data_IF_289362630436
#
_entry.id   IF_289362630436
#
_cell.length_a   1.000
_cell.length_b   1.000
_cell.length_c   1.000
_cell.angle_alpha   90.00
_cell.angle_beta   90.00
_cell.angle_gamma   90.00
#
_symmetry.space_group_name_H-M   'P 1'
#
loop_
_entity.id
_entity.type
_entity.pdbx_description
1 polymer ?
#
# COMPACT_ATOMS: atom_id res chain seq x y z
N UNK A 1 -1.27 -19.30 10.17
CA UNK A 1 -1.27 -17.93 9.74
C UNK A 1 -2.02 -17.09 8.80
N UNK A 2 -2.36 -15.68 8.77
CA UNK A 2 -3.13 -15.38 8.20
C UNK A 2 -2.09 -14.12 7.15
N UNK A 3 -2.37 -13.76 5.84
CA UNK A 3 -2.06 -13.26 5.07
C UNK A 3 -3.26 -12.27 4.51
N UNK A 4 -2.79 -11.00 5.62
CA UNK A 4 -3.24 -9.51 4.59
C UNK A 4 -3.04 -9.20 3.29
N UNK A 5 -4.27 -8.82 2.09
CA UNK A 5 -3.88 -8.62 1.06
C UNK A 5 -4.56 -7.34 0.64
N UNK A 6 -4.29 -5.84 0.44
CA UNK A 6 -4.84 -4.66 0.39
C UNK A 6 -4.89 -4.57 -1.28
N UNK A 7 -5.95 -4.83 -1.78
CA UNK A 7 -6.32 -4.03 -3.10
C UNK A 7 -5.90 -2.30 -3.49
N UNK A 8 -4.58 -1.71 -3.45
CA UNK A 8 -4.33 -0.08 -3.69
C UNK A 8 -4.94 0.49 -5.08
N UNK A 9 -6.01 -0.55 -5.82
CA UNK A 9 -6.40 0.13 -6.80
C UNK A 9 -5.86 0.54 -8.22
N UNK A 10 -6.21 0.83 -9.15
CA UNK A 10 -5.89 1.47 -10.35
C UNK A 10 -5.81 2.86 -10.04
N UNK A 11 -5.87 3.46 -11.32
CA UNK A 11 -5.18 4.83 -11.93
C UNK A 11 -5.92 6.32 -10.62
N UNK A 12 -7.21 5.61 -9.99
CA UNK A 12 -7.89 6.58 -9.41
C UNK A 12 -8.24 7.92 -9.32
N UNK A 13 -9.09 7.60 -10.87
CA UNK A 13 -9.66 8.98 -11.64
C UNK A 13 -10.35 9.74 -10.70
N UNK A 14 -11.51 9.05 -9.86
CA UNK A 14 -12.37 9.53 -8.59
C UNK A 14 -11.74 10.59 -7.72
N UNK A 15 -10.47 10.37 -7.90
CA UNK A 15 -9.84 11.49 -6.91
C UNK A 15 -9.14 12.20 -7.24
N UNK A 16 -8.85 12.44 -8.77
CA UNK A 16 -8.46 13.68 -9.57
C UNK A 16 -8.93 15.38 -8.85
N UNK A 17 -8.00 15.83 -8.61
CA UNK A 17 -6.08 15.80 -9.21
C UNK A 17 -5.49 15.14 -8.15
N UNK A 18 -5.60 14.84 -6.96
CA UNK A 18 -4.61 14.01 -6.13
C UNK A 18 -3.99 13.16 -5.84
N UNK A 19 -4.68 12.33 -7.21
CA UNK A 19 -3.93 11.01 -7.87
C UNK A 19 -2.90 11.51 -8.76
N UNK A 20 -2.69 12.53 -9.33
CA UNK A 20 -1.92 12.82 -10.50
C UNK A 20 -0.94 12.49 -10.15
N UNK A 21 0.18 12.58 -8.96
CA UNK A 21 1.29 12.34 -8.80
C UNK A 21 1.63 11.43 -7.72
N UNK A 22 0.74 10.22 -8.00
CA UNK A 22 0.63 9.20 -6.58
C UNK A 22 -0.45 8.15 -6.52
N UNK A 23 0.28 7.27 -6.19
CA UNK A 23 -0.94 6.15 -6.18
C UNK A 23 -1.67 6.54 -5.55
N UNK A 24 -3.60 5.91 -5.56
CA UNK A 24 -4.44 6.22 -4.53
C UNK A 24 -4.39 6.03 -3.13
N UNK A 25 -3.73 4.74 -2.89
CA UNK A 25 -3.06 4.62 -1.43
C UNK A 25 -2.18 5.73 -0.59
N UNK A 26 -1.72 6.28 -1.79
CA UNK A 26 -0.61 7.37 -0.63
C UNK A 26 -1.46 8.78 -0.82
N UNK A 27 -2.30 8.94 -1.03
CA UNK A 27 -3.23 9.98 -0.66
C UNK A 27 -3.27 10.80 0.58
N UNK A 28 -2.95 11.91 1.44
CA UNK A 28 -2.69 11.65 2.42
C UNK A 28 -4.63 11.99 3.03
N UNK A 29 -4.76 11.50 3.76
CA UNK A 29 -6.35 11.89 5.14
C UNK A 29 -5.75 12.44 6.31
N UNK A 30 -6.67 13.52 7.31
CA UNK A 30 -6.59 13.28 7.98
C UNK A 30 -5.52 14.30 8.68
N UNK A 31 -4.13 14.86 7.82
CA UNK A 31 -3.37 15.67 7.62
C UNK A 31 -2.10 14.81 8.01
N UNK A 32 -2.06 13.74 9.03
CA UNK A 32 -0.49 13.07 9.04
C UNK A 32 -0.95 11.25 8.30
N UNK A 33 -2.22 11.04 7.62
CA UNK A 33 -1.93 9.56 7.67
C UNK A 33 -2.13 10.01 5.73
N UNK A 34 -2.39 8.35 5.50
CA UNK A 34 -2.69 8.27 4.02
C UNK A 34 -3.52 7.16 3.79
N UNK A 35 -4.55 7.07 3.06
CA UNK A 35 -5.22 6.45 3.05
C UNK A 35 -5.21 4.47 2.92
N UNK A 36 -3.62 4.15 3.02
CA UNK A 36 -3.44 2.95 3.34
C UNK A 36 -3.24 2.95 4.72
N UNK A 37 -3.55 3.43 5.27
CA UNK A 37 -3.17 3.18 6.75
C UNK A 37 -4.21 2.57 7.98
N UNK A 38 -5.70 3.09 7.20
CA UNK A 38 -6.51 2.49 7.22
C UNK A 38 -6.67 1.01 7.83
N UNK A 39 -6.89 0.68 6.38
CA UNK A 39 -6.83 -0.59 6.11
C UNK A 39 -5.32 -1.29 6.98
N UNK A 40 -4.06 -0.74 6.74
CA UNK A 40 -3.25 -1.44 7.32
C UNK A 40 -3.24 -1.67 9.15
N UNK A 41 -3.70 -0.58 9.34
CA UNK A 41 -4.02 -0.34 11.37
C UNK A 41 -5.13 -1.56 11.11
N UNK A 42 -6.10 -1.58 10.73
CA UNK A 42 -7.64 -2.61 11.19
C UNK A 42 -6.91 -4.26 10.71
N UNK A 43 -5.77 -4.27 9.87
CA UNK A 43 -4.81 -5.72 10.03
C UNK A 43 -4.13 -6.16 11.34
N UNK A 44 -3.54 -4.72 11.62
CA UNK A 44 -2.73 -5.22 12.45
C UNK A 44 -2.96 -5.16 13.91
N UNK A 45 -4.63 -4.60 14.05
CA UNK A 45 -5.26 -4.63 15.79
C UNK A 45 -6.14 -5.67 15.42
N UNK A 46 -6.47 -6.50 14.17
CA UNK A 46 -6.48 -7.86 14.30
C UNK A 46 -5.46 -9.03 14.54
N UNK A 47 -4.50 -8.39 15.01
CA UNK A 47 -3.18 -9.49 14.37
C UNK A 47 -2.65 -10.01 13.41
N UNK A 48 -3.18 -9.60 12.15
CA UNK A 48 -2.53 -9.33 11.09
C UNK A 48 -1.33 -8.87 10.66
N UNK A 49 -0.47 -9.69 10.89
CA UNK A 49 0.91 -8.82 10.67
C UNK A 49 1.72 -9.02 9.40
N UNK A 50 1.33 -9.79 8.40
CA UNK A 50 2.00 -10.58 7.25
C UNK A 50 1.32 -9.85 5.77
N UNK A 51 1.35 -8.37 5.68
CA UNK A 51 0.53 -7.89 4.88
C UNK A 51 1.08 -7.54 3.41
N UNK A 52 0.56 -7.59 2.35
CA UNK A 52 1.03 -7.18 1.07
C UNK A 52 -0.30 -6.06 0.28
N UNK A 53 0.27 -5.17 -0.05
CA UNK A 53 -0.11 -3.97 -0.72
C UNK A 53 -0.18 -3.95 -2.19
N UNK A 54 -1.15 -4.66 -3.07
CA UNK A 54 -0.92 -4.38 -4.67
C UNK A 54 -1.06 -2.31 -4.87
N UNK A 55 -0.64 -2.37 -6.02
CA UNK A 55 -0.66 -1.22 -6.67
C UNK A 55 -0.08 -1.23 -8.31
N UNK A 56 -1.02 -0.49 -8.87
CA UNK A 56 -0.37 -0.45 -10.39
C UNK A 56 0.33 0.97 -10.75
N UNK A 57 0.02 1.76 -10.06
CA UNK A 57 0.96 3.07 -10.44
C UNK A 57 1.70 3.99 -9.35
N UNK A 58 2.84 4.46 -9.39
CA UNK A 58 3.30 5.64 -9.09
C UNK A 58 3.44 5.01 -7.26
N UNK A 59 4.66 3.85 -7.23
CA UNK A 59 4.71 3.32 -6.09
C UNK A 59 5.67 3.49 -5.06
N UNK A 60 6.74 4.95 -5.55
CA UNK A 60 7.71 5.21 -4.86
C UNK A 60 7.46 5.67 -3.90
N UNK A 61 6.35 6.61 -3.85
CA UNK A 61 5.80 7.14 -2.55
C UNK A 61 5.36 6.37 -1.37
N UNK A 62 4.28 5.41 -2.04
CA UNK A 62 4.05 4.66 -1.07
C UNK A 62 4.65 3.72 -0.50
N UNK A 63 5.57 2.98 -1.02
CA UNK A 63 6.69 2.16 -0.53
C UNK A 63 8.01 3.12 0.16
N UNK A 64 8.55 4.08 0.40
CA UNK A 64 8.79 4.61 1.34
C UNK A 64 7.86 5.50 2.44
N UNK A 65 6.43 5.50 2.58
CA UNK A 65 5.92 5.87 3.61
C UNK A 65 5.72 4.11 4.54
N UNK A 66 5.02 3.39 3.93
CA UNK A 66 5.30 2.04 4.49
C UNK A 66 6.95 1.36 5.12
N UNK A 67 7.65 1.79 4.45
CA UNK A 67 9.08 1.61 5.17
C UNK A 67 9.30 2.53 6.11
N UNK A 68 9.29 3.71 6.43
CA UNK A 68 9.34 4.50 7.68
C UNK A 68 8.38 4.05 8.41
N UNK A 69 7.18 4.09 8.20
CA UNK A 69 6.02 3.51 9.32
C UNK A 69 5.69 2.28 9.95
N UNK A 70 6.28 1.68 8.86
CA UNK A 70 5.82 -0.18 9.25
C UNK A 70 7.34 -1.04 9.23
N UNK A 71 8.16 -0.38 8.91
CA UNK A 71 9.45 -1.23 8.01
C UNK A 71 10.52 -2.15 9.54
N UNK A 72 10.44 -1.38 10.97
CA UNK A 72 11.09 -1.63 12.05
C UNK A 72 10.10 -2.37 13.27
N UNK A 73 8.86 -2.62 12.85
CA UNK A 73 7.85 -2.61 14.72
C UNK A 73 7.24 -3.91 14.30
N UNK A 74 6.65 -4.35 13.14
CA UNK A 74 5.53 -5.01 12.99
C UNK A 74 5.99 -6.65 13.50
N UNK A 75 5.40 -7.46 13.91
CA UNK A 75 5.09 -8.94 14.39
C UNK A 75 6.16 -8.96 15.83
N UNK A 76 5.81 -7.79 16.81
CA UNK A 76 6.48 -7.94 17.98
C UNK A 76 8.02 -8.68 18.32
N UNK A 77 8.02 -9.53 19.38
CA UNK A 77 9.50 -9.79 19.51
C UNK A 77 10.30 -10.76 18.46
N UNK A 78 9.30 -11.45 17.35
CA UNK A 78 9.79 -12.07 16.58
C UNK A 78 10.44 -11.47 15.02
N UNK A 79 9.79 -10.36 14.88
CA UNK A 79 9.76 -9.82 13.91
C UNK A 79 9.53 -10.37 12.01
N UNK A 80 8.58 -11.32 12.51
CA UNK A 80 8.25 -11.91 11.21
C UNK A 80 6.82 -11.33 10.07
N UNK A 81 6.96 -10.37 10.95
CA UNK A 81 5.63 -9.04 10.39
C UNK A 81 6.30 -8.07 8.94
N UNK A 82 5.57 -7.87 8.84
CA UNK A 82 5.95 -7.11 7.03
C UNK A 82 4.45 -6.75 6.98
N UNK A 83 4.74 -4.82 5.72
CA UNK A 83 3.83 -4.21 5.08
C UNK A 83 4.75 -4.27 3.82
N UNK A 84 4.64 -4.58 2.77
CA UNK A 84 5.29 -4.73 1.25
C UNK A 84 4.05 -4.39 -0.02
N UNK A 85 4.71 -3.44 -1.02
CA UNK A 85 3.81 -3.09 -1.89
C UNK A 85 4.42 -3.98 -2.98
N UNK A 86 3.60 -4.70 -3.54
CA UNK A 86 3.38 -5.59 -4.89
C UNK A 86 3.34 -4.76 -5.81
N UNK A 87 4.39 -4.21 -6.71
CA UNK A 87 3.50 -2.85 -7.70
C UNK A 87 3.54 -3.79 -8.94
N UNK A 88 2.65 -3.70 -9.32
CA UNK A 88 2.37 -4.24 -10.93
C UNK A 88 2.51 -3.10 -11.89
N UNK A 89 4.14 -3.34 -12.54
CA UNK A 89 4.53 -2.69 -13.38
C UNK A 89 4.26 -2.87 -15.05
N UNK A 90 3.34 -1.40 -15.41
CA UNK A 90 2.74 -2.32 -16.61
C UNK A 90 4.63 -1.96 -17.19
N UNK A 91 4.47 -3.25 -18.44
CA UNK A 91 5.47 -2.86 -19.09
C UNK A 91 4.98 -2.65 -20.40
N UNK A 92 5.85 -1.50 -21.30
CA UNK A 92 5.25 -1.16 -22.88
C UNK A 92 5.04 -1.83 -23.59
N UNK A 93 5.22 -2.95 -23.54
CA UNK A 93 4.64 -3.84 -24.45
C UNK A 93 3.58 -4.68 -24.57
N UNK A 94 2.59 -4.85 -23.06
CA UNK A 94 1.73 -5.52 -22.65
C UNK A 94 0.78 -4.16 -21.88
N UNK A 95 0.55 -3.30 -22.64
CA UNK A 95 -0.64 -2.20 -21.76
C UNK A 95 -1.76 -3.43 -21.43
N UNK A 96 -2.16 -4.38 -21.37
CA UNK A 96 -3.41 -4.78 -21.13
C UNK A 96 -3.29 -5.60 -20.21
N UNK A 97 -2.39 -5.91 -19.31
CA UNK A 97 -1.71 -7.11 -18.10
C UNK A 97 -2.49 -5.76 -16.90
N UNK A 98 -3.10 -6.73 -16.03
CA UNK A 98 -4.23 -5.78 -14.99
C UNK A 98 -4.59 -4.36 -15.15
N UNK A 99 -5.61 -4.79 -16.08
CA UNK A 99 -6.69 -3.70 -16.12
C UNK A 99 -7.37 -3.85 -14.88
#
# INVERSE_FOLDING_TARGET
>A
SVLGIILGGGAGTRLYPLTKKRAKPAVPLGANYRLIDIPVSNCLNSNISKIYVLTQFNSASLNRHLSRAYGGNIGGYKNDGFVEVLAAQQSPENPNWFQ
#
